data_IF_629047165265
#
_entry.id   IF_629047165265
#
_cell.length_a   1.000
_cell.length_b   1.000
_cell.length_c   1.000
_cell.angle_alpha   90.00
_cell.angle_beta   90.00
_cell.angle_gamma   90.00
#
_symmetry.space_group_name_H-M   'P 1'
#
loop_
_entity.id
_entity.type
_entity.pdbx_description
1 polymer ?
#
# COMPACT_ATOMS: atom_id res chain seq x y z
N UNK A 1 7.88 -15.65 23.32
CA UNK A 1 9.21 -16.00 21.95
C UNK A 1 8.86 -17.22 20.72
N UNK A 2 7.74 -17.96 21.26
CA UNK A 2 7.30 -19.03 20.55
C UNK A 2 6.05 -18.54 19.37
N UNK A 3 5.34 -17.64 19.98
CA UNK A 3 5.10 -16.79 18.68
C UNK A 3 5.60 -16.45 17.39
N UNK A 4 7.16 -15.49 17.62
CA UNK A 4 7.47 -15.16 16.66
C UNK A 4 8.09 -15.76 15.62
N UNK A 5 8.61 -17.36 16.41
CA UNK A 5 9.49 -17.96 15.42
C UNK A 5 8.48 -19.05 14.47
N UNK A 6 6.69 -19.15 14.84
CA UNK A 6 5.94 -19.51 14.13
C UNK A 6 6.09 -18.72 12.73
N UNK A 7 6.60 -17.47 12.78
CA UNK A 7 6.14 -16.05 11.42
C UNK A 7 7.59 -16.81 10.85
N UNK A 8 8.78 -17.36 10.91
CA UNK A 8 9.97 -16.89 10.53
C UNK A 8 9.63 -17.98 9.18
N UNK A 9 8.86 -18.75 9.27
CA UNK A 9 8.87 -20.16 7.85
C UNK A 9 8.31 -19.71 7.24
N UNK A 10 7.19 -18.44 7.15
CA UNK A 10 6.26 -18.06 5.97
C UNK A 10 6.67 -16.54 5.90
N UNK A 11 7.43 -16.11 6.71
CA UNK A 11 8.18 -14.74 6.12
C UNK A 11 9.58 -15.16 5.30
N UNK A 12 10.28 -16.22 5.11
CA UNK A 12 11.16 -16.63 4.66
C UNK A 12 10.79 -17.41 3.25
N UNK A 13 9.55 -17.97 3.48
CA UNK A 13 8.71 -18.21 1.77
C UNK A 13 8.58 -16.72 1.11
N UNK A 14 8.08 -15.94 1.57
CA UNK A 14 7.79 -14.90 0.92
C UNK A 14 8.92 -14.14 0.13
N UNK A 15 9.89 -13.70 0.98
CA UNK A 15 11.41 -13.51 0.48
C UNK A 15 11.65 -14.33 -1.07
N UNK A 16 11.83 -15.34 -0.19
CA UNK A 16 11.91 -16.54 -1.65
C UNK A 16 11.21 -16.79 -2.50
N UNK A 17 9.99 -16.40 -2.46
CA UNK A 17 8.98 -15.93 -3.63
C UNK A 17 8.90 -14.60 -4.22
N UNK A 18 9.64 -13.55 -3.42
CA UNK A 18 10.00 -12.48 -3.84
C UNK A 18 11.35 -12.41 -4.79
N UNK A 19 12.52 -12.84 -4.21
CA UNK A 19 13.27 -13.03 -5.39
C UNK A 19 13.10 -13.50 -6.52
N UNK A 20 12.73 -15.22 -6.80
CA UNK A 20 12.44 -15.61 -7.79
C UNK A 20 11.50 -14.77 -8.30
N UNK A 21 10.37 -14.21 -8.03
CA UNK A 21 9.38 -13.35 -9.02
C UNK A 21 10.19 -12.03 -9.85
N UNK A 22 11.14 -10.98 -8.86
CA UNK A 22 11.94 -10.43 -9.20
C UNK A 22 13.38 -10.86 -10.46
N UNK A 23 13.28 -11.82 -9.93
CA UNK A 23 14.62 -12.42 -11.52
C UNK A 23 13.46 -12.17 -12.48
N UNK A 24 12.59 -13.61 -12.44
CA UNK A 24 11.50 -13.72 -13.45
C UNK A 24 11.16 -12.48 -14.23
N UNK A 25 11.34 -11.34 -13.39
CA UNK A 25 10.28 -10.16 -14.11
C UNK A 25 11.83 -9.52 -14.97
N UNK A 26 12.95 -9.43 -14.98
CA UNK A 26 14.22 -9.49 -16.10
C UNK A 26 13.88 -9.81 -17.26
N UNK A 27 12.90 -11.16 -17.51
CA UNK A 27 12.88 -11.96 -19.21
C UNK A 27 12.31 -10.82 -19.32
N UNK A 28 11.10 -9.90 -19.09
CA UNK A 28 10.61 -8.91 -20.07
C UNK A 28 11.48 -8.19 -20.85
N UNK A 29 12.65 -7.23 -20.41
CA UNK A 29 13.35 -6.38 -20.80
C UNK A 29 14.06 -7.12 -21.82
N UNK A 30 15.29 -8.45 -21.42
CA UNK A 30 15.54 -9.41 -22.14
C UNK A 30 15.30 -10.00 -23.44
N UNK A 31 13.56 -10.30 -23.16
CA UNK A 31 13.02 -10.57 -24.71
C UNK A 31 12.78 -9.52 -25.41
N UNK A 32 12.74 -7.94 -25.11
CA UNK A 32 12.20 -6.93 -25.61
C UNK A 32 13.82 -6.92 -26.79
N UNK A 33 14.85 -7.05 -25.97
CA UNK A 33 16.22 -6.87 -26.65
C UNK A 33 16.42 -8.12 -27.78
N UNK A 34 16.10 -9.55 -27.14
CA UNK A 34 16.15 -10.26 -28.04
C UNK A 34 15.42 -10.56 -28.92
N UNK A 35 14.29 -9.56 -29.35
CA UNK A 35 13.41 -9.91 -30.26
C UNK A 35 13.98 -8.60 -31.21
N UNK A 36 15.02 -7.24 -30.90
CA UNK A 36 15.33 -6.57 -31.45
C UNK A 36 16.88 -6.99 -32.25
N UNK A 37 17.13 -8.01 -31.77
CA UNK A 37 18.82 -7.85 -31.85
C UNK A 37 18.70 -9.17 -32.93
N UNK A 38 17.67 -10.33 -32.62
CA UNK A 38 17.25 -11.43 -33.44
C UNK A 38 16.13 -11.76 -34.67
N UNK A 39 14.84 -11.35 -34.36
CA UNK A 39 13.89 -11.20 -35.36
C UNK A 39 14.04 -9.84 -35.91
N UNK A 40 14.09 -8.90 -35.67
CA UNK A 40 14.13 -7.31 -36.35
C UNK A 40 15.60 -6.99 -37.19
N UNK A 41 16.65 -7.52 -36.23
CA UNK A 41 18.18 -7.51 -37.11
C UNK A 41 18.23 -8.60 -38.08
N UNK A 42 17.98 -9.77 -37.09
CA UNK A 42 18.71 -10.69 -38.17
C UNK A 42 18.09 -10.87 -39.44
N UNK A 43 16.42 -10.86 -39.33
CA UNK A 43 15.51 -10.98 -40.43
C UNK A 43 15.04 -12.04 -40.29
N UNK A 44 14.68 -12.72 -39.08
CA UNK A 44 14.27 -14.34 -38.57
C UNK A 44 13.15 -14.44 -37.87
N UNK A 45 12.08 -14.32 -38.93
CA UNK A 45 10.81 -14.04 -37.80
C UNK A 45 10.59 -15.87 -37.24
N UNK A 46 11.34 -16.85 -37.67
CA UNK A 46 10.81 -18.05 -37.52
C UNK A 46 11.00 -18.62 -35.78
N UNK A 47 12.26 -17.55 -35.37
CA UNK A 47 12.16 -17.52 -34.03
C UNK A 47 11.76 -17.23 -33.24
N UNK A 48 10.19 -15.75 -33.70
CA UNK A 48 9.77 -14.99 -33.02
C UNK A 48 8.69 -15.77 -31.60
N UNK A 49 8.24 -16.95 -32.59
CA UNK A 49 7.10 -18.07 -31.67
C UNK A 49 7.91 -18.70 -31.24
N UNK A 50 8.80 -19.21 -30.84
CA UNK A 50 9.62 -19.60 -29.73
C UNK A 50 10.11 -18.64 -29.01
N UNK A 51 10.44 -17.75 -29.01
CA UNK A 51 10.81 -16.41 -28.20
C UNK A 51 8.90 -15.95 -27.52
N UNK A 52 8.40 -15.98 -28.28
CA UNK A 52 6.99 -15.43 -27.63
C UNK A 52 6.52 -17.06 -26.53
N UNK A 53 6.42 -18.17 -26.70
CA UNK A 53 6.09 -18.93 -25.75
C UNK A 53 6.78 -19.52 -25.13
N UNK A 54 8.50 -19.06 -24.68
CA UNK A 54 9.23 -19.14 -23.63
C UNK A 54 8.98 -17.76 -23.01
N UNK A 55 9.00 -16.35 -23.23
CA UNK A 55 8.16 -15.57 -22.68
C UNK A 55 6.93 -15.49 -21.71
N UNK A 56 5.90 -16.46 -22.70
CA UNK A 56 4.35 -16.70 -21.87
C UNK A 56 4.80 -17.25 -21.13
N UNK A 57 5.86 -18.17 -21.13
CA UNK A 57 5.28 -19.46 -20.07
C UNK A 57 6.10 -18.81 -18.72
N UNK A 58 7.08 -17.88 -18.73
CA UNK A 58 8.03 -17.18 -17.90
C UNK A 58 6.90 -16.45 -17.33
N UNK A 59 5.89 -15.21 -17.97
CA UNK A 59 5.21 -14.37 -17.54
C UNK A 59 4.21 -15.32 -16.77
N UNK A 60 3.67 -16.65 -16.99
CA UNK A 60 3.06 -17.35 -16.28
C UNK A 60 3.18 -17.79 -15.51
N UNK A 61 4.95 -18.23 -15.21
CA UNK A 61 5.13 -18.67 -13.86
C UNK A 61 5.85 -18.02 -13.22
N UNK A 62 5.96 -16.37 -13.29
CA UNK A 62 6.28 -15.55 -12.48
C UNK A 62 4.80 -14.88 -12.12
N UNK A 63 3.75 -14.90 -12.75
CA UNK A 63 2.10 -14.42 -12.22
C UNK A 63 2.38 -15.51 -11.00
N UNK A 64 2.41 -16.69 -11.16
CA UNK A 64 2.08 -18.19 -10.25
C UNK A 64 3.00 -17.70 -8.87
N UNK A 65 4.19 -17.46 -9.28
CA UNK A 65 5.18 -16.96 -7.68
C UNK A 65 4.28 -15.40 -6.98
N UNK A 66 4.01 -14.62 -7.81
CA UNK A 66 3.21 -13.35 -7.41
C UNK A 66 1.82 -14.06 -6.47
N UNK A 67 1.42 -14.50 -7.10
CA UNK A 67 0.22 -15.07 -6.53
C UNK A 67 -0.07 -15.70 -4.89
N UNK A 68 1.08 -16.65 -5.72
CA UNK A 68 1.87 -17.70 -3.97
C UNK A 68 2.25 -16.20 -2.70
N UNK A 69 3.12 -15.31 -3.40
CA UNK A 69 3.29 -14.35 -2.11
C UNK A 69 2.23 -13.98 -1.59
N UNK A 70 1.14 -13.33 -2.73
CA UNK A 70 0.02 -12.66 -2.45
C UNK A 70 -0.66 -13.31 -1.23
N UNK A 71 -0.59 -14.49 -1.36
CA UNK A 71 -1.66 -16.00 -0.58
C UNK A 71 -0.88 -15.86 0.95
N UNK A 72 0.63 -16.04 1.29
CA UNK A 72 1.64 -16.23 1.99
C UNK A 72 1.24 -14.59 2.75
N UNK A 73 1.30 -13.61 2.45
CA UNK A 73 1.48 -12.36 2.90
C UNK A 73 -0.22 -12.28 3.61
N UNK A 74 -1.08 -12.49 3.10
CA UNK A 74 -2.58 -12.58 3.48
C UNK A 74 -2.58 -13.59 4.41
N UNK A 75 -2.24 -14.50 4.46
CA UNK A 75 -2.15 -15.32 5.30
C UNK A 75 -1.59 -15.05 6.86
N UNK A 76 -0.54 -14.47 6.85
CA UNK A 76 0.33 -13.81 7.93
C UNK A 76 -0.26 -12.86 8.19
N UNK A 77 -0.76 -12.05 8.01
CA UNK A 77 -2.01 -11.13 8.34
C UNK A 77 -3.28 -11.50 8.99
N UNK A 78 -3.82 -12.08 8.15
CA UNK A 78 -4.83 -13.00 8.82
C UNK A 78 -4.74 -13.79 10.05
N UNK A 79 -3.47 -14.59 10.33
CA UNK A 79 -2.93 -15.23 11.70
C UNK A 79 -2.31 -14.05 12.47
N UNK A 80 -1.84 -12.85 12.34
CA UNK A 80 -1.37 -11.78 13.31
C UNK A 80 -2.81 -11.29 13.66
N UNK A 81 -3.93 -10.74 12.99
CA UNK A 81 -5.01 -10.42 13.40
C UNK A 81 -5.46 -11.02 14.54
N UNK A 82 -5.64 -12.90 14.07
CA UNK A 82 -6.32 -13.71 14.86
C UNK A 82 -5.58 -13.17 16.47
N UNK A 83 -4.33 -13.57 16.12
CA UNK A 83 -3.71 -13.70 17.37
C UNK A 83 -4.05 -12.49 18.02
N UNK A 84 -3.89 -11.12 17.74
CA UNK A 84 -4.28 -9.75 18.40
C UNK A 84 -5.18 -9.48 18.89
N UNK A 85 -6.35 -10.40 18.28
CA UNK A 85 -7.90 -9.81 18.86
C UNK A 85 -8.03 -10.83 19.40
N UNK A 86 -8.02 -12.39 19.87
CA UNK A 86 -7.55 -12.75 21.05
C UNK A 86 -7.32 -12.49 21.96
N UNK A 87 -5.83 -11.60 21.96
CA UNK A 87 -4.86 -11.00 23.01
C UNK A 87 -5.90 -10.58 23.85
N UNK A 88 -6.66 -9.06 22.75
CA UNK A 88 -6.78 -7.66 23.06
C UNK A 88 -8.06 -8.28 23.68
N UNK A 89 -9.00 -8.92 23.19
CA UNK A 89 -10.37 -9.61 23.59
C UNK A 89 -9.95 -10.33 25.50
N UNK A 90 -8.86 -10.90 25.39
CA UNK A 90 -8.52 -11.58 26.93
C UNK A 90 -8.17 -10.56 27.80
N UNK A 91 -7.01 -9.40 27.38
CA UNK A 91 -7.41 -8.44 28.36
C UNK A 91 -8.18 -7.54 28.35
N UNK A 92 -9.23 -7.26 27.91
CA UNK A 92 -10.47 -6.39 28.39
C UNK A 92 -11.12 -7.22 28.92
N UNK A 93 -11.54 -8.64 28.53
CA UNK A 93 -12.33 -9.50 29.53
C UNK A 93 -11.55 -9.73 31.27
N UNK A 94 -10.44 -9.24 31.12
CA UNK A 94 -9.18 -9.63 32.78
C UNK A 94 -9.38 -7.81 32.96
N UNK A 95 -9.69 -6.59 33.00
CA UNK A 95 -9.67 -5.39 33.38
C UNK A 95 -10.82 -5.68 34.09
N UNK A 96 -10.62 -5.05 35.46
CA UNK A 96 -11.84 -4.46 36.63
C UNK A 96 -12.13 -3.50 35.96
N UNK A 97 -14.01 -4.17 36.67
CA UNK A 97 -15.41 -3.50 36.34
C UNK A 97 -15.26 -1.93 36.51
N UNK A 98 -14.36 -1.31 37.46
CA UNK A 98 -14.38 0.13 37.86
C UNK A 98 -13.71 0.81 36.64
N UNK A 99 -12.98 0.14 35.96
CA UNK A 99 -11.79 0.89 34.48
C UNK A 99 -12.94 0.64 33.39
N UNK A 100 -13.67 0.15 33.27
CA UNK A 100 -14.95 -0.76 31.95
C UNK A 100 -15.77 0.52 31.98
N UNK A 101 -16.01 1.27 33.28
CA UNK A 101 -17.44 1.57 33.19
C UNK A 101 -17.23 3.67 32.62
N UNK A 102 -15.62 3.88 32.93
CA UNK A 102 -15.11 5.38 32.77
C UNK A 102 -14.47 5.50 31.30
N UNK A 103 -14.51 4.01 30.61
CA UNK A 103 -14.05 4.07 28.93
C UNK A 103 -15.57 3.69 27.85
N UNK A 104 -15.87 4.53 28.19
CA UNK A 104 -17.73 4.25 27.05
C UNK A 104 -17.01 3.44 26.11
N UNK A 105 -18.26 2.63 25.67
CA UNK A 105 -18.27 1.32 24.99
C UNK A 105 -17.45 2.00 24.04
N UNK A 106 -18.01 3.18 23.20
CA UNK A 106 -17.59 3.07 21.73
C UNK A 106 -15.67 3.79 21.67
N UNK A 107 -15.70 4.33 23.08
CA UNK A 107 -13.81 4.56 22.79
C UNK A 107 -13.04 2.68 22.93
N UNK A 108 -13.85 2.17 23.55
CA UNK A 108 -13.24 0.45 23.25
C UNK A 108 -13.43 -0.18 21.99
N UNK A 109 -14.44 0.00 21.40
CA UNK A 109 -14.61 -0.17 20.04
C UNK A 109 -13.85 0.66 19.22
N UNK A 110 -13.50 1.67 19.15
CA UNK A 110 -12.26 2.75 17.77
C UNK A 110 -11.14 2.19 18.57
N UNK A 111 -10.58 1.43 19.60
CA UNK A 111 -9.47 0.76 19.92
C UNK A 111 -9.16 -0.44 19.14
N UNK A 112 -10.38 -1.53 19.04
CA UNK A 112 -10.87 -2.78 18.03
C UNK A 112 -10.75 -2.34 16.63
N UNK A 113 -10.95 -1.15 15.92
CA UNK A 113 -11.10 -0.32 14.83
C UNK A 113 -9.52 -0.64 14.34
N UNK A 114 -8.60 0.16 15.13
CA UNK A 114 -7.43 0.38 15.38
C UNK A 114 -6.21 -1.04 15.16
N UNK A 115 -7.03 -2.48 15.24
CA UNK A 115 -6.12 -3.27 15.12
C UNK A 115 -6.75 -3.99 12.85
N UNK A 116 -7.78 -3.29 12.65
CA UNK A 116 -8.05 -3.67 11.45
C UNK A 116 -6.89 -2.50 10.56
N UNK A 117 -6.38 -1.60 11.11
CA UNK A 117 -5.81 -0.62 10.26
C UNK A 117 -4.22 -1.25 9.98
N UNK A 118 -4.01 -1.78 11.11
CA UNK A 118 -2.37 -2.21 11.48
C UNK A 118 -2.57 -3.34 10.43
N UNK A 119 -3.50 -4.01 10.24
CA UNK A 119 -3.97 -5.11 9.47
C UNK A 119 -3.63 -5.15 7.88
N UNK A 120 -4.55 -4.34 8.04
CA UNK A 120 -4.76 -3.67 6.11
C UNK A 120 -3.13 -3.15 5.77
N UNK A 121 -2.39 -2.12 6.97
CA UNK A 121 -0.99 -1.73 6.34
C UNK A 121 -0.16 -3.14 6.26
N UNK A 122 -0.04 -4.48 7.14
CA UNK A 122 0.34 -5.76 6.61
C UNK A 122 0.34 -6.41 5.48
N UNK A 123 -0.77 -6.59 4.51
CA UNK A 123 -1.14 -6.67 4.01
C UNK A 123 -1.72 -6.09 2.71
N UNK A 124 -1.23 -4.90 2.92
CA UNK A 124 -1.72 -4.02 1.46
C UNK A 124 -0.21 -4.30 0.65
N UNK A 125 -0.84 -2.90 -0.40
CA UNK A 125 0.39 -2.92 -1.72
C UNK A 125 1.89 -2.44 -0.29
N UNK A 126 1.90 -1.72 0.44
CA UNK A 126 3.00 -1.02 1.20
C UNK A 126 3.95 -2.14 1.57
N UNK A 127 3.00 -3.13 2.18
CA UNK A 127 3.98 -4.33 2.14
C UNK A 127 4.99 -4.82 1.16
N UNK A 128 4.33 -5.00 0.32
CA UNK A 128 4.59 -5.63 -1.33
C UNK A 128 5.79 -4.61 -1.61
N UNK A 129 5.54 -3.39 -1.54
CA UNK A 129 6.70 -2.46 -1.79
C UNK A 129 8.05 -2.51 -1.39
N UNK A 130 7.68 -2.24 0.15
CA UNK A 130 8.93 -2.44 1.55
C UNK A 130 9.80 -3.99 0.70
N UNK A 131 8.97 -5.24 0.15
CA UNK A 131 9.66 -6.46 0.18
C UNK A 131 10.68 -6.17 -1.05
N UNK A 132 10.19 -5.40 -1.97
CA UNK A 132 10.65 -5.37 -3.69
C UNK A 132 12.05 -4.42 -3.63
N UNK A 133 12.21 -3.54 -2.27
CA UNK A 133 12.54 -2.31 -2.76
C UNK A 133 14.72 -2.85 -2.34
N UNK A 134 14.98 -3.86 -1.78
CA UNK A 134 16.29 -4.46 -1.78
C UNK A 134 16.40 -4.97 -2.80
N UNK A 135 15.73 -5.54 -3.82
CA UNK A 135 15.91 -5.79 -5.41
C UNK A 135 15.77 -4.92 -5.96
N UNK A 136 15.00 -4.08 -6.08
CA UNK A 136 14.91 -2.54 -7.18
C UNK A 136 16.34 -1.66 -6.51
N UNK A 137 16.93 -1.94 -5.38
CA UNK A 137 18.15 -1.31 -5.31
C UNK A 137 19.69 -2.03 -6.45
N UNK A 138 19.42 -3.23 -6.08
CA UNK A 138 20.13 -4.45 -6.76
C UNK A 138 19.86 -4.38 -8.48
N UNK A 139 18.98 -3.96 -8.56
CA UNK A 139 18.65 -4.10 -10.21
C UNK A 139 19.15 -2.23 -10.35
N UNK A 140 18.80 -1.42 -10.00
CA UNK A 140 19.61 -0.37 -9.69
C UNK A 140 21.16 -0.50 -10.18
N UNK A 141 21.83 -0.82 -9.37
CA UNK A 141 23.52 -1.30 -9.18
C UNK A 141 23.69 -2.09 -10.26
N UNK A 142 22.89 -3.07 -10.79
CA UNK A 142 22.94 -3.79 -12.63
C UNK A 142 23.12 -3.14 -13.48
N UNK A 143 22.01 -1.99 -13.73
CA UNK A 143 21.81 -1.10 -14.16
C UNK A 143 23.31 -0.42 -14.88
N UNK A 144 23.96 0.59 -13.89
CA UNK A 144 24.57 0.99 -13.32
C UNK A 144 26.21 0.61 -14.23
N UNK A 145 25.86 -0.54 -13.51
CA UNK A 145 27.42 -1.50 -14.00
C UNK A 145 27.14 -1.87 -15.83
N UNK A 146 26.55 -2.22 -16.06
CA UNK A 146 26.33 -2.33 -17.35
C UNK A 146 25.86 -1.66 -18.60
N UNK A 147 24.79 -0.66 -18.17
CA UNK A 147 24.57 0.32 -18.93
C UNK A 147 25.54 1.85 -19.50
N UNK A 148 26.34 1.81 -18.73
CA UNK A 148 27.28 2.96 -18.64
C UNK A 148 26.41 4.44 -17.91
N UNK A 149 26.70 5.04 -19.24
CA UNK A 149 25.96 6.94 -19.32
C UNK A 149 24.65 6.50 -19.22
N UNK A 150 23.75 5.51 -20.01
CA UNK A 150 22.45 5.16 -19.73
C UNK A 150 21.82 5.22 -18.53
N UNK A 151 23.39 4.53 -17.69
CA UNK A 151 22.02 4.66 -16.09
C UNK A 151 21.92 5.80 -15.48
N UNK A 152 22.27 6.94 -16.13
CA UNK A 152 22.06 8.37 -15.79
C UNK A 152 20.52 8.60 -15.10
N UNK A 153 20.03 8.23 -16.14
CA UNK A 153 18.50 8.41 -16.21
C UNK A 153 17.61 7.63 -15.12
N UNK A 154 17.55 5.91 -15.15
CA UNK A 154 16.64 5.45 -14.01
C UNK A 154 17.54 6.18 -12.46
N UNK A 155 18.74 6.28 -12.60
CA UNK A 155 19.53 7.27 -10.68
C UNK A 155 18.93 8.70 -11.32
N UNK A 156 18.71 9.39 -11.60
CA UNK A 156 18.18 10.31 -11.59
C UNK A 156 16.76 10.52 -11.06
N UNK A 157 16.23 9.44 -11.81
CA UNK A 157 14.44 9.41 -11.65
C UNK A 157 14.44 9.15 -10.48
N UNK A 158 15.22 7.66 -9.78
CA UNK A 158 15.23 7.14 -8.35
C UNK A 158 15.95 8.28 -6.97
N UNK A 159 16.43 9.60 -7.90
CA UNK A 159 16.89 10.66 -6.69
C UNK A 159 15.14 11.34 -6.87
N UNK A 160 14.77 11.94 -7.88
CA UNK A 160 13.59 12.55 -8.22
C UNK A 160 12.58 12.09 -7.14
N UNK A 161 12.50 10.30 -7.23
CA UNK A 161 11.23 10.31 -6.32
C UNK A 161 11.85 10.09 -4.74
N UNK A 162 12.74 9.93 -4.53
CA UNK A 162 13.29 9.96 -3.23
C UNK A 162 12.70 11.32 -2.79
N UNK A 163 13.49 12.67 -3.59
CA UNK A 163 13.00 13.87 -2.78
C UNK A 163 11.42 13.99 -3.01
N UNK A 164 10.73 13.37 -3.92
CA UNK A 164 9.37 13.59 -3.68
C UNK A 164 8.92 12.97 -2.69
N UNK A 165 9.29 11.80 -2.76
CA UNK A 165 8.89 11.29 -1.22
C UNK A 165 8.74 11.82 0.15
N UNK A 166 10.57 12.33 0.37
CA UNK A 166 10.73 12.99 1.56
C UNK A 166 9.73 14.11 1.85
N UNK A 167 9.14 14.54 0.51
CA UNK A 167 8.15 16.33 0.84
C UNK A 167 6.90 15.37 0.91
N UNK A 168 6.35 14.11 0.06
CA UNK A 168 4.99 13.74 0.33
C UNK A 168 4.64 13.11 1.39
N UNK A 169 5.42 12.62 2.04
CA UNK A 169 5.31 11.39 3.63
C UNK A 169 5.17 12.57 4.45
N UNK A 170 5.69 13.58 5.00
CA UNK A 170 4.81 14.41 5.84
C UNK A 170 3.77 15.14 5.57
N UNK A 171 3.48 15.55 4.24
CA UNK A 171 2.22 16.14 4.40
C UNK A 171 0.98 15.50 4.16
N UNK A 172 1.46 14.29 3.44
CA UNK A 172 0.00 12.98 3.53
C UNK A 172 -0.09 12.27 4.96
N UNK A 173 0.45 12.48 5.39
CA UNK A 173 0.82 12.00 7.19
C UNK A 173 -0.04 13.11 7.71
N UNK A 174 0.23 13.98 7.80
CA UNK A 174 -0.45 15.66 8.29
C UNK A 174 -2.17 15.41 8.31
N UNK A 175 -2.19 15.06 6.51
CA UNK A 175 -3.75 15.17 6.13
C UNK A 175 -4.42 14.12 6.77
N UNK A 176 -3.76 13.04 6.76
CA UNK A 176 -4.16 11.48 7.18
C UNK A 176 -4.78 11.87 8.67
N UNK A 177 -3.66 12.81 9.52
CA UNK A 177 -4.07 12.96 11.17
C UNK A 177 -4.95 13.50 11.20
N UNK A 178 -5.50 15.04 10.57
CA UNK A 178 -6.43 16.00 10.67
C UNK A 178 -8.06 15.83 9.96
N UNK A 179 -8.06 14.48 8.67
CA UNK A 179 -8.80 13.78 8.05
C UNK A 179 -9.75 12.96 9.20
N UNK A 180 -8.42 11.84 10.02
CA UNK A 180 -9.33 11.01 10.99
C UNK A 180 -9.68 11.69 11.93
N UNK A 181 -9.36 12.83 12.80
CA UNK A 181 -9.70 13.49 13.68
C UNK A 181 -10.85 14.12 13.05
N UNK A 182 -11.32 14.71 12.39
CA UNK A 182 -12.38 15.39 11.33
C UNK A 182 -13.45 14.24 11.40
N UNK A 183 -13.26 13.27 10.87
CA UNK A 183 -13.91 11.78 11.06
C UNK A 183 -14.54 11.25 11.49
N UNK A 184 -13.68 11.81 13.17
CA UNK A 184 -13.55 10.79 14.36
C UNK A 184 -14.97 11.76 15.54
N UNK A 185 -14.53 13.04 14.96
CA UNK A 185 -15.75 14.00 15.31
C UNK A 185 -17.06 13.99 14.95
N UNK A 186 -17.23 14.01 13.50
CA UNK A 186 -17.99 13.48 12.57
C UNK A 186 -19.20 11.94 13.50
N UNK A 187 -18.19 11.07 13.17
CA UNK A 187 -18.86 9.67 14.27
C UNK A 187 -19.26 9.90 15.59
N UNK A 188 -18.18 10.25 16.21
CA UNK A 188 -18.90 10.75 17.57
C UNK A 188 -20.21 11.76 17.94
N UNK A 189 -20.17 12.17 16.97
CA UNK A 189 -21.64 13.00 16.96
C UNK A 189 -23.15 12.51 16.60
N UNK A 190 -22.71 11.54 15.27
CA UNK A 190 -23.63 10.20 15.43
C UNK A 190 -23.91 9.52 16.32
N UNK A 191 -23.20 9.01 17.16
CA UNK A 191 -23.06 8.37 18.56
C UNK A 191 -23.79 9.34 18.96
N UNK A 192 -23.33 10.35 19.70
CA UNK A 192 -24.27 11.33 20.65
C UNK A 192 -25.73 11.26 20.24
N UNK A 193 -26.00 11.50 19.07
CA UNK A 193 -27.16 11.78 18.27
C UNK A 193 -27.90 10.51 18.65
N UNK A 194 -27.85 9.55 18.45
CA UNK A 194 -28.31 7.99 18.60
C UNK A 194 -28.77 7.97 20.22
N UNK A 195 -27.77 8.52 21.18
CA UNK A 195 -27.75 8.01 22.59
C UNK A 195 -29.03 8.97 23.13
N UNK A 196 -29.19 10.66 22.22
CA UNK A 196 -29.94 11.30 22.87
C UNK A 196 -30.71 12.03 21.91
N UNK A 197 -31.61 11.11 20.87
CA UNK A 197 -32.59 11.04 20.17
C UNK A 197 -34.46 11.26 20.61
N UNK A 198 -34.60 10.64 21.59
CA UNK A 198 -35.56 10.79 22.19
C UNK A 198 -35.76 12.09 23.10
N UNK A 199 -34.88 12.84 23.56
CA UNK A 199 -34.21 14.30 23.98
C UNK A 199 -34.55 14.83 22.71
N UNK A 200 -33.58 14.84 21.56
CA UNK A 200 -33.88 15.99 20.15
C UNK A 200 -35.19 16.24 19.83
N UNK A 201 -35.81 14.97 20.29
CA UNK A 201 -37.75 14.63 19.59
C UNK A 201 -38.29 15.71 20.45
N UNK A 202 -38.20 15.58 21.90
CA UNK A 202 -39.04 15.87 22.81
C UNK A 202 -38.74 17.70 22.70
N UNK A 203 -37.54 17.89 22.45
CA UNK A 203 -37.37 19.37 22.85
C UNK A 203 -37.24 20.18 21.30
N UNK A 204 -37.75 19.10 20.56
CA UNK A 204 -37.94 19.88 18.62
C UNK A 204 -36.55 20.69 18.20
N UNK A 205 -35.76 20.24 18.92
CA UNK A 205 -34.28 20.70 18.49
C UNK A 205 -33.49 20.46 17.35
N UNK A 206 -34.10 19.51 16.34
CA UNK A 206 -33.93 18.48 14.88
C UNK A 206 -33.00 20.01 13.91
N UNK A 207 -33.90 21.04 13.84
CA UNK A 207 -33.16 22.12 13.09
C UNK A 207 -31.55 22.13 13.47
N UNK A 208 -31.67 22.51 14.52
CA UNK A 208 -30.03 23.08 15.32
C UNK A 208 -29.13 21.93 14.98
N UNK A 209 -29.44 20.60 15.71
CA UNK A 209 -28.78 19.48 15.37
C UNK A 209 -28.27 19.10 14.01
N UNK A 210 -28.80 19.11 13.37
CA UNK A 210 -28.86 19.39 11.43
C UNK A 210 -27.67 20.48 11.05
N UNK A 211 -28.08 21.26 11.87
CA UNK A 211 -27.04 22.52 11.46
C UNK A 211 -25.83 22.13 11.79
N UNK A 212 -25.61 21.67 13.15
CA UNK A 212 -24.54 20.94 13.68
C UNK A 212 -24.26 20.50 12.81
N UNK A 213 -24.64 19.32 12.50
CA UNK A 213 -24.25 17.56 11.75
C UNK A 213 -23.27 18.18 10.38
N UNK A 214 -24.23 19.10 10.29
CA UNK A 214 -23.61 19.61 8.88
C UNK A 214 -22.20 20.37 8.63
N UNK A 215 -21.85 21.29 9.58
CA UNK A 215 -20.56 21.72 9.72
C UNK A 215 -19.68 20.92 9.73
N UNK A 216 -19.77 19.35 10.53
CA UNK A 216 -18.93 18.42 10.90
C UNK A 216 -18.57 17.79 9.61
N UNK A 217 -19.32 17.48 9.05
CA UNK A 217 -19.38 17.05 7.80
C UNK A 217 -18.85 17.71 6.89
N UNK A 218 -19.11 18.70 6.39
CA UNK A 218 -18.18 19.51 5.41
C UNK A 218 -16.94 19.87 5.52
N UNK A 219 -16.59 19.88 6.99
CA UNK A 219 -14.79 19.83 7.26
C UNK A 219 -14.25 18.58 7.04
N UNK A 220 -14.92 17.36 7.32
CA UNK A 220 -14.41 16.16 7.03
C UNK A 220 -14.24 16.00 5.39
N UNK A 221 -15.42 16.14 4.76
CA UNK A 221 -15.70 16.32 3.30
C UNK A 221 -14.25 17.42 2.81
N UNK A 222 -14.25 18.22 3.48
CA UNK A 222 -13.00 19.15 2.78
C UNK A 222 -11.84 19.00 2.87
N UNK A 223 -11.19 18.58 4.35
CA UNK A 223 -10.14 17.58 4.34
C UNK A 223 -9.94 16.35 3.65
N UNK A 224 -11.26 15.76 3.45
CA UNK A 224 -10.83 14.39 2.82
C UNK A 224 -10.35 15.19 1.49
N UNK A 225 -11.32 15.67 0.81
CA UNK A 225 -10.76 15.99 -0.59
C UNK A 225 -9.44 16.68 -0.81
N UNK A 226 -9.09 17.25 -0.32
CA UNK A 226 -7.69 18.42 0.16
C UNK A 226 -6.59 16.65 0.13
N UNK A 227 -7.27 16.08 0.83
CA UNK A 227 -5.95 14.75 1.06
C UNK A 227 -6.04 14.01 -0.38
N UNK A 228 -7.25 13.43 -0.96
CA UNK A 228 -7.41 13.25 -1.86
C UNK A 228 -6.77 13.87 -3.03
N UNK A 229 -7.23 14.81 -3.31
CA UNK A 229 -6.67 16.21 -4.44
C UNK A 229 -5.01 15.80 -4.96
N UNK A 230 -4.52 16.03 -3.32
CA UNK A 230 -3.13 16.30 -3.17
C UNK A 230 -2.51 14.46 -3.52
N UNK A 231 -2.95 13.47 -3.15
CA UNK A 231 -2.33 12.28 -3.39
C UNK A 231 -2.93 12.17 -5.25
N UNK A 232 -3.56 12.65 -5.52
CA UNK A 232 -3.74 12.54 -7.04
C UNK A 232 -2.56 12.79 -7.37
N UNK A 233 -2.71 13.73 -7.19
CA UNK A 233 -1.28 14.98 -8.41
C UNK A 233 0.13 14.09 -8.08
N UNK A 234 0.06 14.09 -7.18
CA UNK A 234 1.40 12.93 -6.68
C UNK A 234 1.31 11.60 -7.53
N UNK A 235 0.35 11.29 -7.50
CA UNK A 235 0.01 9.64 -8.33
C UNK A 235 0.43 10.27 -9.77
N UNK A 236 -0.17 10.74 -10.12
CA UNK A 236 -0.05 11.37 -11.72
C UNK A 236 1.18 12.18 -11.81
N UNK A 237 1.85 13.28 -11.38
CA UNK A 237 3.11 13.76 -11.46
C UNK A 237 4.17 12.21 -11.31
N UNK A 238 3.74 11.13 -11.02
CA UNK A 238 5.02 10.00 -10.11
C UNK A 238 4.88 9.57 -11.93
N UNK A 239 3.43 8.72 -12.41
CA UNK A 239 2.89 8.57 -13.98
C UNK A 239 3.80 9.13 -14.83
N UNK A 240 3.63 10.46 -15.10
CA UNK A 240 4.67 11.30 -15.96
C UNK A 240 5.82 11.00 -15.85
N UNK A 241 6.41 11.01 -14.82
CA UNK A 241 8.20 11.06 -14.72
C UNK A 241 8.52 9.61 -14.78
N UNK A 242 7.85 8.59 -14.60
CA UNK A 242 8.15 7.34 -15.53
C UNK A 242 8.16 7.45 -17.19
N UNK A 243 7.13 8.13 -17.44
CA UNK A 243 6.76 7.93 -19.07
C UNK A 243 7.87 9.19 -19.32
N UNK A 244 8.38 9.96 -19.13
CA UNK A 244 9.47 10.81 -19.79
C UNK A 244 10.69 10.09 -19.78
N UNK A 245 11.25 9.36 -18.29
CA UNK A 245 12.05 8.79 -18.17
C UNK A 245 12.07 7.62 -19.64
N UNK A 246 10.99 6.48 -19.52
CA UNK A 246 11.27 6.04 -20.58
C UNK A 246 11.55 6.95 -21.67
N UNK A 247 10.95 7.27 -22.59
CA UNK A 247 11.38 8.27 -23.42
C UNK A 247 12.74 9.12 -23.74
N UNK A 248 12.90 9.11 -22.72
CA UNK A 248 14.57 9.57 -22.41
C UNK A 248 15.43 8.38 -22.67
N UNK A 249 15.44 7.20 -22.03
CA UNK A 249 16.05 6.46 -22.05
C UNK A 249 16.20 5.89 -23.35
N UNK A 250 15.18 5.96 -23.98
CA UNK A 250 15.07 5.59 -25.80
C UNK A 250 15.51 6.81 -26.73
N UNK A 251 15.55 7.95 -26.20
CA UNK A 251 16.08 9.10 -26.89
C UNK A 251 17.58 9.17 -26.81
N UNK A 252 18.09 8.62 -25.54
CA UNK A 252 20.02 8.59 -25.56
C UNK A 252 20.40 7.15 -25.44
N UNK A 253 20.24 5.93 -26.18
CA UNK A 253 20.43 5.08 -26.25
C UNK A 253 20.19 4.98 -27.92
#
# INVERSE_FOLDING_TARGET
RDALFQFVKPILGVFILTFFANILSMATPLYVMSVYDRVVGAKAPETLFSFLAIIALTIGFELFLRMKRSNLIAYIGARFHNILSNQALDRILGLPIPMLENVGISAQLARFRQFETIRAFFTGHITSAVLDLPFTLIFLGLVFWLGGTLAIVPLTLAIVFVCMALFTVPKTKQNTVEGGKASNRSNNFIDETLDKISTIRQLHAQPYWHHRFSSFVRDDTILRFKARFFDGMMHTLSQSLVSIAGIATLGLG
#
